data_IF_913621162608
#
_entry.id   IF_913621162608
#
_cell.length_a   1.000
_cell.length_b   1.000
_cell.length_c   1.000
_cell.angle_alpha   90.00
_cell.angle_beta   90.00
_cell.angle_gamma   90.00
#
_symmetry.space_group_name_H-M   'P 1'
#
loop_
_entity.id
_entity.type
_entity.pdbx_description
1 polymer ?
#
# COMPACT_ATOMS: atom_id res chain seq x y z
N UNK A 1 -0.50 -14.49 15.47
CA UNK A 1 0.25 -13.86 14.47
C UNK A 1 2.06 -13.66 14.66
N UNK A 2 2.02 -12.48 15.70
CA UNK A 2 3.10 -12.05 16.56
C UNK A 2 3.94 -13.41 16.54
N UNK A 3 3.51 -14.01 17.79
CA UNK A 3 4.15 -15.79 18.06
C UNK A 3 4.88 -16.31 17.07
N UNK A 4 4.05 -16.70 16.15
CA UNK A 4 3.92 -17.35 14.93
C UNK A 4 5.13 -16.62 14.06
N UNK A 5 5.37 -15.63 13.99
CA UNK A 5 6.60 -15.12 13.00
C UNK A 5 7.83 -15.24 14.06
N UNK A 6 7.57 -14.65 15.45
CA UNK A 6 8.72 -14.62 15.97
C UNK A 6 9.16 -16.10 16.20
N UNK A 7 7.84 -17.57 16.50
CA UNK A 7 8.19 -18.72 16.56
C UNK A 7 9.22 -19.11 14.86
N UNK A 8 8.79 -18.77 14.02
CA UNK A 8 9.60 -19.03 12.76
C UNK A 8 10.83 -18.65 12.57
N UNK A 9 10.92 -17.33 13.13
CA UNK A 9 12.27 -16.40 12.90
C UNK A 9 13.33 -16.72 13.79
N UNK A 10 12.81 -17.76 15.10
CA UNK A 10 13.80 -18.52 16.16
C UNK A 10 13.69 -19.87 15.46
N UNK A 11 13.09 -20.73 14.20
CA UNK A 11 13.55 -21.54 13.85
C UNK A 11 14.46 -21.64 12.58
N UNK A 12 14.30 -19.76 12.03
CA UNK A 12 14.74 -20.05 10.56
C UNK A 12 16.42 -19.02 11.26
N UNK A 13 16.21 -19.12 12.25
CA UNK A 13 17.57 -17.75 12.37
C UNK A 13 19.17 -18.81 12.41
N UNK A 14 19.13 -19.89 12.79
CA UNK A 14 20.64 -20.30 12.30
C UNK A 14 21.17 -20.54 11.10
N UNK A 15 20.51 -20.58 9.95
CA UNK A 15 20.82 -20.92 8.67
C UNK A 15 20.43 -19.61 7.39
N UNK A 16 19.62 -18.43 7.73
CA UNK A 16 19.02 -17.57 7.25
C UNK A 16 19.77 -16.43 6.83
N UNK A 17 19.43 -16.48 5.19
CA UNK A 17 20.34 -15.05 4.79
C UNK A 17 19.75 -13.71 5.85
N UNK A 18 20.87 -12.80 5.61
CA UNK A 18 21.00 -11.48 6.18
C UNK A 18 19.44 -10.44 5.86
N UNK A 19 18.81 -10.61 4.42
CA UNK A 19 17.89 -10.25 3.76
C UNK A 19 16.33 -10.31 4.51
N UNK A 20 16.62 -12.20 4.83
CA UNK A 20 15.51 -12.76 5.43
C UNK A 20 14.98 -12.61 6.26
N UNK A 21 16.22 -12.40 7.34
CA UNK A 21 16.32 -12.06 8.91
C UNK A 21 15.72 -10.44 9.03
N UNK A 22 16.01 -9.59 8.29
CA UNK A 22 15.71 -8.41 8.18
C UNK A 22 14.36 -8.53 7.97
N UNK A 23 13.86 -8.80 6.80
CA UNK A 23 12.17 -9.22 6.36
C UNK A 23 11.73 -9.60 7.37
N UNK A 24 11.96 -11.14 8.04
CA UNK A 24 11.09 -11.33 9.06
C UNK A 24 11.09 -10.52 10.91
N UNK A 25 12.42 -9.86 10.89
CA UNK A 25 11.91 -8.48 11.80
C UNK A 25 11.12 -7.88 11.57
N UNK A 26 11.01 -6.81 10.47
CA UNK A 26 10.08 -6.24 10.08
C UNK A 26 8.56 -6.86 10.03
N UNK A 27 8.31 -7.92 9.34
CA UNK A 27 6.86 -8.47 9.93
C UNK A 27 6.64 -9.24 11.50
N UNK A 28 7.40 -9.21 12.35
CA UNK A 28 7.46 -9.79 13.76
C UNK A 28 7.36 -8.40 14.01
N UNK A 29 7.82 -6.97 14.09
CA UNK A 29 7.53 -5.84 14.52
C UNK A 29 6.04 -5.20 13.78
N UNK A 30 5.74 -5.55 12.90
CA UNK A 30 4.58 -4.68 12.06
C UNK A 30 3.60 -5.60 13.10
N UNK A 31 3.69 -6.69 13.34
CA UNK A 31 2.63 -7.72 13.42
C UNK A 31 1.47 -7.46 14.83
N UNK A 32 1.86 -6.39 15.80
CA UNK A 32 1.06 -5.97 16.49
C UNK A 32 -0.08 -4.72 15.67
N UNK A 33 -0.01 -4.08 14.40
CA UNK A 33 -1.55 -4.01 13.53
C UNK A 33 -2.14 -4.94 13.27
N UNK A 34 -3.31 -4.73 13.90
CA UNK A 34 -4.07 -3.02 13.72
C UNK A 34 -4.52 -2.95 15.50
N UNK A 35 -3.44 -3.69 16.49
CA UNK A 35 -3.85 -3.29 17.71
C UNK A 35 -3.36 -1.98 18.25
N UNK A 36 -1.89 -1.77 17.59
CA UNK A 36 -1.44 -0.67 17.84
C UNK A 36 -1.66 0.01 16.69
N UNK A 37 -1.39 1.66 16.58
CA UNK A 37 -1.29 2.36 15.29
C UNK A 37 -0.28 2.20 14.53
N UNK A 38 -0.21 2.35 12.95
CA UNK A 38 1.01 1.97 12.42
C UNK A 38 2.51 3.04 12.57
N UNK A 39 3.69 2.67 12.80
CA UNK A 39 4.95 3.60 13.31
C UNK A 39 5.49 3.84 12.43
N UNK A 40 5.92 2.83 11.03
CA UNK A 40 5.96 3.05 10.22
C UNK A 40 5.45 3.31 8.73
N UNK A 41 6.41 3.08 7.52
CA UNK A 41 5.47 3.23 6.36
C UNK A 41 5.39 1.53 5.93
N UNK A 42 5.89 0.71 6.42
CA UNK A 42 5.54 -0.43 6.35
C UNK A 42 4.81 -0.87 7.11
N UNK A 43 4.55 -0.46 8.42
CA UNK A 43 3.15 -1.07 9.20
C UNK A 43 2.01 -0.31 8.74
N UNK A 44 1.64 0.82 7.79
CA UNK A 44 1.02 1.14 7.22
C UNK A 44 -0.14 0.61 6.18
N UNK A 45 0.89 0.23 5.59
CA UNK A 45 0.75 -0.47 4.19
C UNK A 45 0.47 -1.83 4.42
N UNK A 46 0.96 -2.65 5.80
CA UNK A 46 0.85 -3.67 6.07
C UNK A 46 -0.63 -3.86 6.47
N UNK A 47 -1.10 -2.95 7.36
CA UNK A 47 -2.75 -2.84 8.16
C UNK A 47 -3.28 -2.62 7.07
N UNK A 48 -2.86 -1.67 5.94
CA UNK A 48 -4.25 -2.10 5.31
C UNK A 48 -4.27 -3.74 4.14
N UNK A 49 -3.19 -4.14 4.04
CA UNK A 49 -3.46 -5.09 3.57
C UNK A 49 -3.88 -6.06 4.43
N UNK A 50 -3.70 -6.15 5.92
CA UNK A 50 -4.45 -7.02 6.65
C UNK A 50 -5.90 -6.78 6.81
N UNK A 51 -6.56 -5.63 6.49
CA UNK A 51 -7.52 -5.22 6.62
C UNK A 51 -8.88 -5.87 5.29
N UNK A 52 -7.75 -5.52 4.27
CA UNK A 52 -7.95 -6.30 2.75
C UNK A 52 -8.62 -7.78 3.18
N UNK A 53 -7.41 -8.54 3.50
CA UNK A 53 -7.83 -9.69 3.46
C UNK A 53 -8.27 -10.51 4.72
N UNK A 54 -8.45 -9.92 6.05
CA UNK A 54 -9.47 -10.06 7.29
C UNK A 54 -10.99 -9.49 6.28
N UNK A 55 -11.75 -8.69 5.91
CA UNK A 55 -12.69 -8.63 5.59
C UNK A 55 -13.27 -9.19 4.35
N UNK A 56 -12.16 -9.89 3.54
CA UNK A 56 -12.36 -11.21 2.72
C UNK A 56 -12.74 -12.21 2.92
N UNK A 57 -11.78 -12.52 3.92
CA UNK A 57 -11.89 -13.82 4.22
C UNK A 57 -13.20 -13.96 5.48
N UNK A 58 -13.29 -13.02 6.55
CA UNK A 58 -14.54 -13.15 7.40
C UNK A 58 -15.76 -12.82 7.09
N UNK A 59 -15.85 -11.76 6.27
CA UNK A 59 -17.55 -10.71 5.58
C UNK A 59 -17.36 -11.91 4.33
N UNK A 60 -16.75 -12.41 3.93
CA UNK A 60 -16.68 -12.72 2.46
C UNK A 60 -16.76 -11.47 1.60
N UNK A 61 -16.36 -10.32 2.09
CA UNK A 61 -16.32 -8.90 1.09
C UNK A 61 -14.85 -8.80 -0.07
N UNK A 62 -15.69 -8.93 -0.89
CA UNK A 62 -14.40 -8.58 -2.19
C UNK A 62 -14.26 -6.88 -2.28
N UNK A 63 -15.33 -6.20 -2.38
CA UNK A 63 -15.27 -5.21 -2.74
C UNK A 63 -14.35 -3.73 -1.19
N UNK A 64 -13.18 -3.50 -1.25
CA UNK A 64 -12.71 -2.86 -0.59
C UNK A 64 -12.02 -1.42 -1.06
N UNK A 65 -12.83 -0.45 -0.18
CA UNK A 65 -12.11 0.93 -1.12
C UNK A 65 -10.90 1.35 0.37
N UNK A 66 -9.91 1.32 -0.19
CA UNK A 66 -8.84 1.70 0.95
C UNK A 66 -8.35 3.08 0.78
N UNK A 67 -9.80 4.33 0.42
CA UNK A 67 -10.00 5.32 0.56
C UNK A 67 -8.58 6.34 -0.38
N UNK A 68 -8.03 7.36 0.36
CA UNK A 68 -6.84 8.25 -0.28
C UNK A 68 -5.75 7.47 0.47
N UNK A 69 -5.21 6.43 -0.66
CA UNK A 69 -4.02 6.17 0.31
C UNK A 69 -2.58 7.14 0.06
N UNK A 70 -2.50 7.91 -0.76
CA UNK A 70 -1.11 8.27 -0.82
C UNK A 70 -1.22 9.41 0.03
N UNK A 71 -2.60 9.99 0.52
CA UNK A 71 -2.44 10.59 2.22
C UNK A 71 -2.43 10.27 3.37
N UNK A 72 -2.76 8.73 3.47
CA UNK A 72 -2.97 8.19 4.78
C UNK A 72 -1.12 7.83 4.72
N UNK A 73 -0.33 7.53 3.51
CA UNK A 73 1.33 6.80 4.09
C UNK A 73 1.71 7.91 3.94
N UNK A 74 1.78 9.24 3.54
CA UNK A 74 2.43 9.88 3.40
C UNK A 74 3.14 10.72 4.52
N UNK A 75 2.31 10.99 5.85
CA UNK A 75 3.22 10.95 6.76
C UNK A 75 4.17 10.00 7.54
N UNK A 76 3.94 8.69 7.27
CA UNK A 76 4.76 7.82 7.43
C UNK A 76 5.76 7.45 6.41
N UNK A 77 5.49 7.73 5.17
CA UNK A 77 7.08 7.88 3.89
C UNK A 77 7.78 9.25 4.27
N UNK A 78 6.90 10.23 5.02
CA UNK A 78 8.03 11.51 5.26
C UNK A 78 8.92 11.32 6.62
N UNK A 79 8.10 10.63 7.57
CA UNK A 79 8.83 10.52 8.76
C UNK A 79 10.37 9.20 8.63
N UNK A 80 9.80 8.57 7.89
CA UNK A 80 10.68 7.12 7.46
C UNK A 80 11.68 7.56 7.06
N UNK A 81 11.96 8.26 5.48
CA UNK A 81 12.63 9.04 4.78
C UNK A 81 13.22 10.26 5.72
N UNK A 82 12.95 11.19 7.02
CA UNK A 82 13.19 12.29 7.32
C UNK A 82 14.92 11.58 8.55
N UNK A 83 14.20 10.49 8.95
CA UNK A 83 14.99 9.63 9.84
C UNK A 83 15.68 8.69 9.53
N UNK A 84 16.09 8.45 8.31
CA UNK A 84 16.76 7.52 7.40
C UNK A 84 16.77 6.14 7.62
N UNK A 85 15.30 5.61 7.95
CA UNK A 85 14.95 4.71 7.90
C UNK A 85 14.68 3.88 6.53
N UNK A 86 14.12 4.75 5.53
CA UNK A 86 14.33 4.12 4.23
C UNK A 86 14.99 5.06 3.38
N UNK A 87 15.45 4.70 2.50
CA UNK A 87 15.32 5.85 1.09
C UNK A 87 14.30 5.68 0.25
N UNK A 88 14.70 6.76 -0.99
CA UNK A 88 13.46 6.55 -1.69
C UNK A 88 13.21 5.16 -2.27
N UNK A 89 13.52 4.97 -2.97
CA UNK A 89 13.94 3.59 -3.94
C UNK A 89 13.39 2.66 -3.01
N UNK A 90 13.41 2.56 -1.74
CA UNK A 90 12.88 1.26 -0.79
C UNK A 90 11.11 1.44 -0.24
N UNK A 91 11.07 2.71 -0.46
CA UNK A 91 9.82 3.32 -0.07
C UNK A 91 9.14 3.17 -1.08
N UNK A 92 9.40 3.26 -2.48
CA UNK A 92 8.64 3.14 -3.64
C UNK A 92 8.78 1.89 -4.16
N UNK A 93 9.58 0.40 -3.87
CA UNK A 93 9.91 -0.69 -3.71
C UNK A 93 8.52 -1.19 -2.72
N UNK A 94 8.42 -0.76 -1.40
CA UNK A 94 7.42 -1.04 -0.62
C UNK A 94 5.72 -0.92 -1.03
N UNK A 95 5.79 0.36 -1.37
CA UNK A 95 4.04 0.38 -2.46
C UNK A 95 4.13 -0.52 -3.47
N UNK A 96 5.09 -0.33 -4.07
CA UNK A 96 4.98 -1.20 -5.62
C UNK A 96 4.76 -2.64 -4.69
N UNK A 97 5.01 -3.43 -3.89
CA UNK A 97 5.12 -4.93 -3.31
C UNK A 97 3.75 -4.79 -2.87
N UNK A 98 3.16 -3.84 -2.14
CA UNK A 98 1.75 -3.47 -1.53
C UNK A 98 0.11 -3.51 -2.77
N UNK A 99 1.03 -2.95 -3.70
CA UNK A 99 -0.04 -3.07 -5.02
C UNK A 99 0.09 -4.26 -5.46
N UNK A 100 1.26 -4.62 -6.30
CA UNK A 100 1.28 -6.26 -6.54
C UNK A 100 0.57 -7.14 -5.63
N UNK A 101 0.71 -7.04 -3.94
CA UNK A 101 0.08 -7.85 -3.43
C UNK A 101 -1.44 -7.53 -3.12
N UNK A 102 -1.87 -6.62 -3.88
CA UNK A 102 -3.60 -6.07 -3.69
C UNK A 102 -4.00 -6.75 -5.03
N UNK A 103 -3.07 -6.99 -5.70
CA UNK A 103 -3.45 -7.65 -7.61
C UNK A 103 -3.73 -8.69 -7.29
N UNK A 104 -2.61 -9.50 -7.04
CA UNK A 104 -2.30 -11.32 -6.91
C UNK A 104 -3.52 -11.72 -6.03
N UNK A 105 -4.04 -10.86 -4.86
CA UNK A 105 -4.58 -11.29 -3.93
C UNK A 105 -6.12 -11.33 -4.67
N UNK A 106 -6.59 -10.68 -5.67
CA UNK A 106 -8.01 -10.60 -6.22
C UNK A 106 -7.95 -11.36 -7.34
N UNK A 107 -6.35 -11.81 -8.04
CA UNK A 107 -6.79 -12.63 -9.25
C UNK A 107 -6.39 -14.09 -8.94
N UNK A 108 -6.02 -14.34 -7.59
CA UNK A 108 -6.12 -16.00 -7.10
C UNK A 108 -7.86 -16.28 -6.63
N UNK A 109 -8.59 -15.76 -6.51
CA UNK A 109 -9.52 -16.47 -6.26
C UNK A 109 -11.05 -16.80 -7.45
N UNK A 110 -10.86 -18.08 -7.24
CA UNK A 110 -10.99 -19.26 -7.92
C UNK A 110 -12.77 -18.46 -8.05
N UNK A 111 -13.36 -18.47 -6.85
CA UNK A 111 -15.27 -18.58 -7.09
C UNK A 111 -15.28 -16.97 -7.89
N UNK A 112 -14.02 -15.86 -7.78
CA UNK A 112 -14.56 -14.92 -8.76
C UNK A 112 -13.96 -14.89 -10.13
N UNK A 113 -13.12 -15.76 -10.33
CA UNK A 113 -13.30 -15.23 -12.38
C UNK A 113 -14.33 -15.09 -12.83
N UNK A 114 -14.39 -13.60 -13.16
CA UNK A 114 -15.46 -13.00 -13.95
C UNK A 114 -16.47 -12.14 -12.93
N UNK A 115 -15.98 -12.11 -11.77
CA UNK A 115 -16.14 -10.85 -10.71
C UNK A 115 -15.35 -9.88 -10.71
N UNK A 116 -15.33 -8.56 -10.75
CA UNK A 116 -14.79 -7.26 -10.41
C UNK A 116 -14.52 -7.36 -9.00
N UNK A 117 -13.63 -7.43 -8.44
CA UNK A 117 -12.62 -7.68 -7.02
C UNK A 117 -13.15 -6.77 -6.12
N UNK A 118 -13.17 -4.99 -7.12
CA UNK A 118 -13.23 -4.05 -6.34
C UNK A 118 -12.81 -3.49 -5.32
N UNK A 119 -11.46 -3.60 -5.32
CA UNK A 119 -10.90 -2.92 -4.19
C UNK A 119 -10.14 -1.53 -5.19
N UNK A 120 -10.38 -0.65 -4.26
CA UNK A 120 -10.18 0.67 -4.93
C UNK A 120 -9.18 1.15 -4.00
N UNK A 121 -8.49 2.37 -5.00
CA UNK A 121 -7.14 3.22 -4.41
C UNK A 121 -7.96 4.38 -4.95
N UNK A 122 -8.05 5.62 -3.69
CA UNK A 122 -7.68 7.09 -4.21
C UNK A 122 -7.09 7.66 -4.36
N UNK A 123 -6.43 8.69 -5.37
CA UNK A 123 -5.13 9.64 -4.95
C UNK A 123 -5.44 11.16 -5.53
N UNK A 124 -4.99 12.34 -5.29
CA UNK A 124 -5.00 13.35 -5.02
C UNK A 124 -6.49 14.38 -4.84
N UNK A 125 -6.72 14.80 -5.45
CA UNK A 125 -8.19 15.81 -4.43
C UNK A 125 -7.51 17.01 -3.97
N UNK A 126 -8.67 17.97 -3.43
CA UNK A 126 -8.14 18.62 -1.94
C UNK A 126 -9.20 18.65 -0.68
N UNK A 127 -8.65 19.66 0.22
CA UNK A 127 -8.87 19.50 1.10
C UNK A 127 -10.30 20.44 1.25
N UNK A 128 -10.81 20.51 2.41
CA UNK A 128 -12.20 21.32 2.31
C UNK A 128 -12.34 22.59 2.31
N UNK A 129 -10.93 23.43 2.14
CA UNK A 129 -10.69 24.64 1.58
C UNK A 129 -10.42 25.07 -0.09
N UNK A 130 -10.65 23.48 -0.74
CA UNK A 130 -10.27 23.27 -1.80
C UNK A 130 -8.40 23.00 -2.46
N UNK A 131 -7.77 23.64 -1.78
CA UNK A 131 -6.54 23.13 -1.83
C UNK A 131 -6.25 21.80 -2.10
N UNK A 132 -5.32 22.11 -3.23
CA UNK A 132 -4.86 20.42 -3.74
C UNK A 132 -4.00 19.74 -2.82
N UNK A 133 -4.54 18.12 -2.87
CA UNK A 133 -3.93 17.49 -2.17
C UNK A 133 -3.03 16.58 -2.74
N UNK A 134 -1.80 17.38 -3.65
CA UNK A 134 -0.70 16.27 -3.88
C UNK A 134 0.61 15.96 -3.90
N UNK A 135 0.52 14.66 -3.59
CA UNK A 135 2.15 14.91 -2.86
C UNK A 135 3.07 13.64 -3.51
N UNK A 136 4.59 13.67 -3.20
CA UNK A 136 5.58 12.72 -3.41
C UNK A 136 4.84 10.67 -3.78
N UNK A 137 3.71 10.71 -2.48
CA UNK A 137 3.34 9.09 -2.95
C UNK A 137 2.46 9.23 -3.85
N UNK A 138 1.73 10.67 -4.34
CA UNK A 138 0.68 10.45 -5.27
C UNK A 138 1.74 9.70 -6.73
N UNK A 139 3.21 10.84 -7.09
CA UNK A 139 3.55 10.11 -7.89
C UNK A 139 4.02 9.06 -7.99
N UNK A 140 4.57 8.11 -6.84
CA UNK A 140 5.51 6.86 -6.87
C UNK A 140 4.10 5.75 -7.31
N UNK A 141 2.49 6.38 -6.95
CA UNK A 141 1.56 5.93 -7.20
C UNK A 141 1.23 5.39 -8.56
N UNK A 142 1.58 6.74 -9.33
CA UNK A 142 1.08 7.09 -10.57
C UNK A 142 1.71 6.45 -11.18
N UNK A 143 3.49 6.44 -11.14
CA UNK A 143 4.70 5.45 -11.59
C UNK A 143 4.57 3.77 -11.15
N UNK A 144 3.81 3.89 -10.40
CA UNK A 144 3.50 1.97 -10.36
C UNK A 144 2.87 1.94 -11.66
N UNK A 145 1.39 2.51 -11.52
CA UNK A 145 0.16 2.34 -12.78
C UNK A 145 0.62 2.62 -14.07
N UNK A 146 1.56 3.32 -14.38
CA UNK A 146 2.55 3.61 -15.87
C UNK A 146 3.36 2.28 -16.06
N UNK A 147 4.06 1.99 -14.87
CA UNK A 147 4.79 0.84 -15.43
C UNK A 147 4.57 -0.67 -15.46
N UNK A 148 2.77 -0.48 -14.90
CA UNK A 148 2.33 -2.22 -14.70
C UNK A 148 1.05 -1.79 -14.95
N UNK A 149 0.48 -3.50 -15.93
CA UNK A 149 -1.11 -3.13 -15.80
C UNK A 149 -1.72 -3.60 -14.62
N UNK A 150 -1.80 -2.71 -14.07
CA UNK A 150 -2.65 -3.59 -12.47
C UNK A 150 -4.72 -3.70 -12.99
N UNK A 151 -4.81 -4.85 -12.64
CA UNK A 151 -6.68 -4.67 -12.31
C UNK A 151 -6.69 -4.53 -11.65
N UNK A 152 -5.97 -4.42 -10.31
CA UNK A 152 -6.82 -4.76 -9.15
C UNK A 152 -5.40 -3.72 -8.27
N UNK A 153 -5.42 -2.83 -7.56
CA UNK A 153 -6.76 -2.00 -7.28
C UNK A 153 -6.86 -1.34 -7.89
N UNK A 154 -8.53 -0.65 -8.52
CA UNK A 154 -8.67 0.23 -9.04
C UNK A 154 -8.41 1.69 -8.41
N UNK A 155 -7.32 2.64 -9.80
CA UNK A 155 -7.04 3.44 -9.69
C UNK A 155 -8.30 4.58 -9.84
N UNK A 156 -8.74 5.15 -8.66
CA UNK A 156 -9.28 6.73 -8.95
C UNK A 156 -8.80 8.18 -8.80
N UNK A 157 -7.98 8.52 -9.47
CA UNK A 157 -7.42 9.92 -9.63
C UNK A 157 -8.49 10.90 -9.08
N UNK A 158 -8.59 11.73 -8.51
CA UNK A 158 -9.24 12.83 -8.24
C UNK A 158 -8.51 14.33 -8.55
N UNK A 159 -9.00 15.20 -9.36
CA UNK A 159 -8.47 16.56 -9.45
C UNK A 159 -9.71 17.42 -9.30
N UNK A 160 -9.42 18.87 -9.15
CA UNK A 160 -10.17 20.06 -9.06
C UNK A 160 -9.68 21.30 -10.17
N UNK A 161 -10.01 21.82 -10.26
CA UNK A 161 -9.80 23.05 -11.42
C UNK A 161 -8.52 23.96 -10.75
N UNK A 162 -8.21 23.85 -9.83
CA UNK A 162 -6.92 24.58 -9.05
C UNK A 162 -6.14 23.48 -9.31
N UNK A 163 -5.94 22.21 -9.28
CA UNK A 163 -4.86 21.13 -9.65
C UNK A 163 -3.76 21.77 -10.46
N UNK A 164 -2.87 21.10 -9.81
CA UNK A 164 -1.25 21.85 -10.92
C UNK A 164 -1.41 21.08 -12.26
N UNK A 165 -1.62 21.29 -12.97
CA UNK A 165 -1.34 21.43 -14.14
C UNK A 165 -0.65 19.65 -14.64
N UNK A 166 0.90 20.13 -13.82
CA UNK A 166 1.69 18.57 -14.18
C UNK A 166 1.04 17.28 -13.75
N UNK A 167 0.33 17.34 -12.74
CA UNK A 167 -0.57 16.73 -11.75
C UNK A 167 -1.59 16.01 -13.13
N UNK A 168 -2.34 16.81 -13.80
CA UNK A 168 -3.32 16.50 -14.46
C UNK A 168 -2.37 16.15 -15.75
N UNK A 169 -1.25 16.40 -16.05
CA UNK A 169 -0.85 15.98 -17.38
C UNK A 169 -0.13 13.76 -17.34
N UNK A 170 0.64 14.11 -15.80
CA UNK A 170 0.40 12.56 -15.55
C UNK A 170 -0.72 11.82 -15.54
N UNK A 171 -1.86 12.15 -14.93
CA UNK A 171 -3.31 11.43 -15.11
C UNK A 171 -3.71 11.35 -16.72
N UNK A 172 -3.38 12.11 -17.51
CA UNK A 172 -3.50 11.70 -18.82
C UNK A 172 -2.58 10.79 -19.64
N UNK A 173 -1.27 10.54 -18.94
CA UNK A 173 -0.96 9.32 -19.27
C UNK A 173 -1.01 7.93 -18.93
N UNK A 174 -1.97 7.78 -17.72
CA UNK A 174 -2.58 6.99 -17.57
C UNK A 174 -3.95 6.37 -18.51
N UNK A 175 -4.39 7.06 -19.22
CA UNK A 175 -5.26 6.66 -19.99
C UNK A 175 -5.26 6.45 -21.11
#
# INVERSE_FOLDING_TARGET
>A
IRRLAQDKLQALAPDCDEVIRHNLNRVAESANTPWEPPKTMFDALNSMLCCILWTSVLDGMSMNTLGWVDRLIYPFYRRDIESGRLSEDEAEYLLRCFLYKTDAHSAFSPERMGFDSGVTVMIGGCDPDGRPLYNHVTDMIIDAYLDNNFINPKLNARASDDSDPAYIHRLAELI
#
